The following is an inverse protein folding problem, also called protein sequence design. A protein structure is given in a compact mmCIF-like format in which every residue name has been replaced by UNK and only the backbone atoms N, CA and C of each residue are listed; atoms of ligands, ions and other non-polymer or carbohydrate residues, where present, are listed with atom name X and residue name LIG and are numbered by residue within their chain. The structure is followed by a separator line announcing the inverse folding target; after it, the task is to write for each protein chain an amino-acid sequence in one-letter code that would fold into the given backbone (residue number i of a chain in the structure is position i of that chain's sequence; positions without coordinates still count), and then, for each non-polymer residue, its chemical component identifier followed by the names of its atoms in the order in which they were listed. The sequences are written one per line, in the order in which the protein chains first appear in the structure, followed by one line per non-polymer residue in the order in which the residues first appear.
data_IF_812629596483
#
_entry.id   IF_812629596483
#
_cell.length_a   1.000
_cell.length_b   1.000
_cell.length_c   1.000
_cell.angle_alpha   90.00
_cell.angle_beta   90.00
_cell.angle_gamma   90.00
#
_symmetry.space_group_name_H-M   'P 1'
#
loop_
_entity.id
_entity.type
_entity.pdbx_description
1 polymer ?
#
# COMPACT_ATOMS: atom_id res chain seq x y z
N UNK A 1 -2.43 -14.98 -8.51
CA UNK A 1 -3.01 -13.97 -7.50
C UNK A 1 -2.61 -14.16 -6.31
N UNK A 2 -2.45 -13.18 -5.62
CA UNK A 2 -2.28 -13.02 -4.23
C UNK A 2 -3.02 -11.57 -3.22
N UNK A 3 -3.24 -12.75 -2.25
CA UNK A 3 -4.67 -12.10 -1.56
C UNK A 3 -3.73 -12.08 -0.03
N UNK A 4 -4.29 -10.91 0.53
CA UNK A 4 -3.97 -10.72 2.00
C UNK A 4 -5.36 -10.50 2.54
N UNK A 5 -5.92 -11.35 4.03
CA UNK A 5 -7.27 -11.21 4.56
C UNK A 5 -6.97 -9.87 5.14
N UNK A 6 -8.27 -9.42 5.23
CA UNK A 6 -8.48 -8.10 6.09
C UNK A 6 -8.66 -8.53 7.43
N UNK A 7 -8.78 -7.74 8.36
CA UNK A 7 -9.79 -7.51 9.39
C UNK A 7 -11.06 -7.51 9.97
N UNK A 8 -11.72 -6.96 8.99
CA UNK A 8 -13.32 -6.61 8.86
C UNK A 8 -13.89 -7.71 8.01
N UNK A 9 -15.04 -7.97 8.43
CA UNK A 9 -16.21 -8.67 7.39
C UNK A 9 -16.18 -9.03 5.73
N UNK A 10 -15.80 -7.19 5.31
CA UNK A 10 -15.47 -6.92 3.93
C UNK A 10 -14.44 -6.52 3.66
N UNK A 11 -13.44 -6.67 3.99
CA UNK A 11 -11.73 -6.41 3.94
C UNK A 11 -11.27 -7.28 3.01
N UNK A 12 -9.45 -6.82 2.85
CA UNK A 12 -8.31 -7.97 2.34
C UNK A 12 -8.09 -7.02 0.92
N UNK A 13 -6.96 -7.35 0.85
CA UNK A 13 -6.45 -6.68 -0.81
C UNK A 13 -6.05 -8.28 -1.68
N UNK A 14 -6.74 -7.78 -2.68
CA UNK A 14 -6.53 -8.55 -4.05
C UNK A 14 -5.47 -8.28 -4.88
N UNK A 15 -4.15 -8.90 -5.22
CA UNK A 15 -3.26 -8.08 -6.52
C UNK A 15 -3.19 -9.27 -7.76
N UNK A 16 -3.80 -8.70 -8.69
CA UNK A 16 -3.74 -9.47 -9.95
C UNK A 16 -2.16 -9.25 -10.81
N UNK A 17 -1.90 -10.79 -11.46
CA UNK A 17 -0.57 -9.71 -11.90
C UNK A 17 -0.52 -10.81 -12.99
N UNK A 18 -0.30 -9.86 -14.16
CA UNK A 18 -0.48 -10.95 -15.77
C UNK A 18 0.60 -12.50 -15.43
N UNK A 19 0.05 -13.16 -16.33
CA UNK A 19 0.82 -14.64 -16.37
C UNK A 19 2.44 -14.30 -17.29
N UNK A 20 2.69 -13.18 -17.61
CA UNK A 20 3.81 -13.08 -18.02
C UNK A 20 4.59 -12.26 -17.32
N UNK A 21 4.39 -11.77 -16.22
CA UNK A 21 4.61 -10.91 -15.03
C UNK A 21 5.23 -12.33 -13.81
N UNK A 22 6.84 -11.54 -13.64
CA UNK A 22 7.31 -13.25 -12.50
C UNK A 22 7.08 -11.96 -11.55
N UNK A 23 6.23 -12.88 -10.49
CA UNK A 23 6.15 -11.84 -8.99
C UNK A 23 6.14 -12.77 -7.87
N UNK A 24 7.15 -12.53 -6.94
CA UNK A 24 6.97 -13.32 -5.18
C UNK A 24 6.27 -12.63 -4.59
N UNK A 25 5.54 -13.11 -3.51
CA UNK A 25 4.98 -12.80 -2.42
C UNK A 25 5.81 -12.23 -1.34
N UNK A 26 5.86 -11.27 -0.82
CA UNK A 26 6.40 -11.10 0.42
C UNK A 26 5.47 -11.57 1.17
N UNK A 27 6.18 -12.01 2.65
CA UNK A 27 5.01 -12.35 3.94
C UNK A 27 5.02 -10.91 4.71
N UNK A 28 3.77 -10.82 4.93
CA UNK A 28 3.08 -9.37 5.73
C UNK A 28 1.97 -10.04 6.42
N UNK A 29 2.33 -9.88 7.64
CA UNK A 29 1.46 -10.27 8.64
C UNK A 29 0.37 -9.07 8.66
N UNK A 30 0.41 -8.01 8.56
CA UNK A 30 -0.52 -6.95 8.67
C UNK A 30 -2.02 -7.19 7.68
N UNK A 31 -3.18 -7.20 8.06
CA UNK A 31 -4.67 -7.18 7.78
C UNK A 31 -4.55 -6.46 6.97
N UNK A 32 -5.30 -6.09 5.74
CA UNK A 32 -5.66 -5.64 4.83
C UNK A 32 -4.03 -4.96 3.69
N UNK A 33 -3.47 -6.10 3.91
CA UNK A 33 -1.97 -5.26 3.58
C UNK A 33 -1.39 -6.29 2.78
N UNK A 34 -1.22 -6.23 1.41
CA UNK A 34 -0.56 -7.05 0.16
C UNK A 34 0.56 -6.73 -0.41
N UNK A 35 1.84 -7.41 0.24
CA UNK A 35 3.44 -6.84 -0.77
C UNK A 35 3.97 -7.98 -1.60
N UNK A 36 4.07 -7.64 -2.49
CA UNK A 36 4.86 -8.32 -3.85
C UNK A 36 5.36 -7.88 -4.62
N UNK A 37 6.74 -8.88 -5.09
CA UNK A 37 8.08 -7.91 -5.57
C UNK A 37 7.56 -8.37 -7.22
N UNK A 38 7.60 -7.56 -7.83
CA UNK A 38 7.92 -7.95 -9.97
C UNK A 38 9.28 -7.93 -9.74
N UNK A 39 9.79 -9.19 -10.40
CA UNK A 39 11.14 -9.56 -10.79
C UNK A 39 11.24 -8.71 -12.23
N UNK A 40 12.17 -7.32 -12.69
CA UNK A 40 12.09 -7.14 -13.74
C UNK A 40 13.77 -7.02 -14.05
N UNK A 41 14.51 -6.09 -14.83
CA UNK A 41 16.00 -5.51 -14.64
C UNK A 41 16.29 -4.92 -13.00
N UNK A 42 15.82 -4.81 -12.20
CA UNK A 42 15.26 -4.41 -11.01
C UNK A 42 14.03 -5.04 -10.13
N UNK A 43 13.96 -5.03 -8.84
CA UNK A 43 13.02 -5.34 -7.98
C UNK A 43 12.29 -4.09 -8.24
N UNK A 44 11.11 -4.53 -8.67
CA UNK A 44 9.94 -3.16 -8.05
C UNK A 44 8.97 -4.01 -7.05
N UNK A 45 8.74 -3.03 -6.25
CA UNK A 45 7.91 -3.80 -4.86
C UNK A 45 6.45 -3.03 -5.17
N UNK A 46 5.65 -3.69 -5.00
CA UNK A 46 4.46 -3.49 -5.05
C UNK A 46 3.71 -3.94 -3.44
N UNK A 47 2.67 -2.76 -3.23
CA UNK A 47 2.51 -2.73 -1.58
C UNK A 47 0.76 -2.07 -1.79
N UNK A 48 -0.07 -3.17 -1.96
CA UNK A 48 -1.54 -2.72 -1.90
C UNK A 48 -1.93 -2.91 -0.81
N UNK A 49 -2.97 -1.76 -0.17
CA UNK A 49 -3.27 -1.07 0.93
C UNK A 49 -4.75 -0.78 1.11
N UNK A 50 -5.31 -1.73 2.25
CA UNK A 50 -6.88 -0.91 2.48
C UNK A 50 -6.98 -0.03 3.66
N UNK A 51 -7.26 0.75 4.20
CA UNK A 51 -6.64 1.27 5.56
C UNK A 51 -8.16 1.65 6.01
N UNK A 52 -8.72 0.97 6.60
CA UNK A 52 -10.64 1.12 7.35
C UNK A 52 -9.93 1.85 8.85
N UNK A 53 -10.72 2.79 9.45
CA UNK A 53 -10.89 3.54 9.89
C UNK A 53 -10.42 2.92 11.43
N UNK A 54 -10.85 1.37 11.61
CA UNK A 54 -10.94 0.77 12.25
C UNK A 54 -9.91 -0.28 12.59
N UNK A 55 -8.69 0.21 12.26
CA UNK A 55 -7.41 -0.34 11.68
C UNK A 55 -6.74 -1.38 12.74
N UNK A 56 -6.19 -2.10 13.05
CA UNK A 56 -5.46 -2.18 13.73
C UNK A 56 -4.13 -2.04 13.87
N UNK A 57 -3.38 -1.94 12.95
CA UNK A 57 -2.06 -1.24 12.78
C UNK A 57 -2.05 0.64 12.69
N UNK A 58 -0.75 1.05 12.66
CA UNK A 58 -0.07 2.38 12.70
C UNK A 58 0.69 2.67 10.94
N UNK A 59 0.82 3.50 10.71
CA UNK A 59 1.36 4.17 9.09
C UNK A 59 2.94 3.39 9.33
N UNK A 60 3.36 3.37 10.74
CA UNK A 60 4.72 3.13 10.76
C UNK A 60 5.34 1.66 10.63
N UNK A 61 3.73 1.14 11.04
CA UNK A 61 3.93 -0.73 10.91
C UNK A 61 4.43 -1.02 9.62
N UNK A 62 3.97 -0.40 8.87
CA UNK A 62 4.00 -0.47 7.30
C UNK A 62 5.24 -0.09 6.44
N UNK A 63 6.22 0.89 7.45
CA UNK A 63 7.86 1.29 7.39
C UNK A 63 8.60 -0.21 6.76
N UNK A 64 9.10 -1.09 7.80
CA UNK A 64 9.68 -1.94 7.26
C UNK A 64 9.72 -2.75 5.70
N UNK A 65 8.25 -2.50 5.38
CA UNK A 65 8.20 -2.94 3.81
C UNK A 65 8.51 -1.92 2.66
N UNK A 66 8.41 -1.00 2.88
CA UNK A 66 9.21 0.05 2.22
C UNK A 66 10.42 -0.47 1.79
N UNK A 67 10.27 0.06 0.32
CA UNK A 67 11.77 -0.23 -0.54
C UNK A 67 12.67 0.62 -1.24
N UNK A 68 13.81 1.14 -1.32
CA UNK A 68 13.71 1.93 -2.69
C UNK A 68 13.43 2.28 -4.00
N UNK A 69 12.68 1.18 -4.65
CA UNK A 69 12.06 1.09 -5.33
C UNK A 69 10.69 0.22 -5.59
N UNK A 70 9.20 1.29 -5.00
CA UNK A 70 8.03 0.81 -4.88
C UNK A 70 7.26 1.60 -4.97
N UNK A 71 5.82 0.75 -5.38
CA UNK A 71 5.15 1.41 -5.07
C UNK A 71 3.27 0.98 -4.59
N UNK A 72 3.07 2.01 -3.46
CA UNK A 72 2.07 2.03 -2.24
C UNK A 72 0.95 2.45 -3.47
N UNK A 73 -0.38 1.80 -3.03
CA UNK A 73 -1.78 1.58 -3.59
C UNK A 73 -3.02 1.87 -3.04
N UNK A 74 -3.74 2.21 -2.97
CA UNK A 74 -5.02 1.38 -2.29
C UNK A 74 -6.04 2.40 -2.02
N UNK A 75 -6.99 2.20 -0.80
CA UNK A 75 -7.76 2.97 -0.67
C UNK A 75 -7.47 3.56 1.37
N UNK A 76 -6.54 4.41 1.12
CA UNK A 76 -5.86 5.27 2.82
C UNK A 76 -6.91 5.69 3.69
N UNK A 77 -8.62 5.57 2.87
CA UNK A 77 -9.32 6.27 3.97
C UNK A 77 -8.76 7.53 4.72
N UNK A 78 -7.69 8.05 3.56
CA UNK A 78 -7.20 9.72 3.94
C UNK A 78 -7.90 10.81 3.63
N UNK A 79 -8.60 11.71 3.76
CA UNK A 79 -8.62 13.05 3.18
C UNK A 79 -7.74 14.22 3.09
N UNK A 80 -7.04 14.37 2.43
CA UNK A 80 -5.66 14.85 2.53
C UNK A 80 -5.75 16.38 2.88
N UNK A 81 -7.44 17.27 2.16
CA UNK A 81 -7.93 17.79 3.11
C UNK A 81 -8.69 18.01 4.47
N UNK A 82 -9.46 17.25 4.49
CA UNK A 82 -10.95 17.53 4.74
C UNK A 82 -10.53 16.38 6.03
N UNK A 83 -9.48 15.91 6.70
CA UNK A 83 -8.98 15.07 7.61
C UNK A 83 -8.41 15.43 8.54
N UNK A 84 -7.77 16.62 8.94
CA UNK A 84 -6.94 17.41 10.03
C UNK A 84 -6.24 16.33 10.46
N UNK A 85 -5.95 15.98 11.78
CA UNK A 85 -4.77 15.86 12.13
C UNK A 85 -4.75 14.22 11.71
N UNK A 86 -5.82 13.60 11.26
CA UNK A 86 -5.66 12.10 10.42
C UNK A 86 -4.74 12.49 9.30
N UNK A 87 -4.92 13.35 8.48
CA UNK A 87 -4.20 14.00 7.38
C UNK A 87 -2.78 13.79 7.57
N UNK A 88 -2.07 15.03 8.81
CA UNK A 88 -1.10 15.47 9.05
C UNK A 88 -0.27 14.18 9.73
N UNK A 89 -0.76 13.01 10.66
CA UNK A 89 -0.29 12.34 10.93
C UNK A 89 0.37 11.18 9.72
N UNK A 90 -0.20 10.71 8.82
CA UNK A 90 -0.35 9.87 7.26
C UNK A 90 0.70 10.90 6.68
N UNK A 91 0.56 12.47 6.40
CA UNK A 91 1.45 13.27 5.11
C UNK A 91 2.78 12.79 6.44
N UNK A 92 3.07 13.23 7.59
CA UNK A 92 4.37 13.22 8.57
C UNK A 92 4.82 12.21 8.19
N UNK A 93 4.10 10.97 7.72
CA UNK A 93 4.75 9.63 7.65
C UNK A 93 5.23 9.31 6.29
N UNK A 94 4.36 9.49 5.97
CA UNK A 94 5.00 9.88 3.97
C UNK A 94 6.26 10.71 3.69
N UNK A 95 6.37 11.77 4.59
CA UNK A 95 7.08 13.12 4.47
C UNK A 95 8.78 11.83 5.60
N UNK A 96 8.72 11.73 5.89
CA UNK A 96 9.86 10.80 6.87
C UNK A 96 10.40 9.43 5.80
N UNK A 97 9.48 8.94 4.98
CA UNK A 97 9.97 7.89 4.20
C UNK A 97 10.29 8.10 2.89
N UNK A 98 10.32 9.98 2.92
CA UNK A 98 10.39 10.20 1.36
C UNK A 98 9.51 9.75 0.21
N UNK A 99 8.05 9.41 0.43
CA UNK A 99 7.15 8.86 -0.22
C UNK A 99 6.62 10.18 -1.37
N UNK A 100 6.53 10.00 -2.58
CA UNK A 100 5.98 11.55 -3.15
C UNK A 100 4.37 10.75 -3.55
N UNK A 101 3.44 11.53 -3.62
CA UNK A 101 2.05 11.42 -4.26
C UNK A 101 2.70 11.25 -5.99
N UNK A 102 2.26 10.31 -6.56
CA UNK A 102 2.35 10.21 -8.04
C UNK A 102 0.73 10.41 -8.52
N UNK A 103 0.66 11.46 -9.31
CA UNK A 103 -0.75 12.14 -9.34
C UNK A 103 -0.25 11.57 -11.42
N UNK A 104 -1.17 10.55 -11.46
CA UNK A 104 -0.90 10.04 -13.44
C UNK A 104 -1.69 11.19 -13.93
N UNK A 105 -0.65 11.76 -15.50
CA UNK A 105 -1.15 12.86 -15.93
C UNK A 105 -2.69 13.01 -16.39
N UNK A 106 -3.58 11.70 -16.47
CA UNK A 106 -4.90 11.34 -17.00
C UNK A 106 -5.96 10.72 -15.50
N UNK A 107 -6.78 11.42 -15.29
CA UNK A 107 -7.39 10.09 -14.45
C UNK A 107 -7.59 8.87 -14.93
N UNK A 108 -7.35 7.69 -13.70
CA UNK A 108 -7.45 6.76 -13.88
C UNK A 108 -9.48 6.18 -13.43
N UNK A 109 -9.98 6.04 -14.90
CA UNK A 109 -11.11 5.45 -14.90
C UNK A 109 -11.69 4.55 -14.18
#
# INVERSE_FOLDING_TARGET
MFYQKGENKNGGVLVLVRLDIQATRIECKLPNVCVLDIKGEEILRIIGVYAPDSKSWIWKDLSPLLTKKGVMFGDFNVDIVQDDKKAEIFLAWIDTHFLAPFTPASPTS
#
